data_IF_170557131651
#
_entry.id   IF_170557131651
#
_cell.length_a   1.000
_cell.length_b   1.000
_cell.length_c   1.000
_cell.angle_alpha   90.00
_cell.angle_beta   90.00
_cell.angle_gamma   90.00
#
_symmetry.space_group_name_H-M   'P 1'
#
loop_
_entity.id
_entity.type
_entity.pdbx_description
1 polymer ?
#
# COMPACT_ATOMS: atom_id res chain seq x y z
N UNK A 1 20.97 23.91 2.29
CA UNK A 1 21.31 23.53 1.41
C UNK A 1 20.20 22.69 0.58
N UNK A 2 19.63 23.22 -0.65
CA UNK A 2 18.72 22.94 -1.63
C UNK A 2 19.19 22.15 -2.97
N UNK A 3 19.38 20.81 -2.85
CA UNK A 3 19.84 20.16 -4.23
C UNK A 3 19.01 20.16 -5.05
N UNK A 4 19.35 20.69 -5.94
CA UNK A 4 18.43 20.50 -6.99
C UNK A 4 18.07 18.98 -8.17
N UNK A 5 19.49 18.36 -7.60
CA UNK A 5 19.01 16.84 -8.06
C UNK A 5 18.23 16.35 -7.24
N UNK A 6 17.89 16.41 -6.02
CA UNK A 6 17.04 16.11 -5.20
C UNK A 6 15.68 16.58 -5.65
N UNK A 7 15.19 18.24 -5.43
CA UNK A 7 14.10 18.24 -6.15
C UNK A 7 13.45 17.83 -7.30
N UNK A 8 14.03 17.55 -7.94
CA UNK A 8 13.92 17.22 -9.50
C UNK A 8 13.41 16.21 -8.79
N UNK A 9 13.98 15.14 -8.81
CA UNK A 9 13.77 13.41 -8.48
C UNK A 9 12.33 13.52 -7.28
N UNK A 10 12.15 14.72 -6.58
CA UNK A 10 11.15 14.26 -5.86
C UNK A 10 9.63 14.96 -6.25
N UNK A 11 9.57 16.01 -7.17
CA UNK A 11 9.02 16.21 -8.27
C UNK A 11 8.39 14.91 -9.14
N UNK A 12 8.98 14.74 -9.40
CA UNK A 12 8.58 12.70 -10.26
C UNK A 12 8.08 12.24 -9.81
N UNK A 13 8.48 11.94 -7.95
CA UNK A 13 7.50 10.85 -7.39
C UNK A 13 6.91 11.20 -6.89
N UNK A 14 6.10 12.88 -6.73
CA UNK A 14 4.47 13.25 -6.64
C UNK A 14 3.64 12.53 -7.31
N UNK A 15 3.70 12.38 -8.40
CA UNK A 15 2.86 11.62 -9.57
C UNK A 15 2.34 10.30 -8.26
N UNK A 16 3.48 9.60 -8.67
CA UNK A 16 3.34 8.35 -8.01
C UNK A 16 2.49 8.37 -6.34
N UNK A 17 3.37 9.46 -5.70
CA UNK A 17 2.66 9.38 -4.54
C UNK A 17 1.37 10.09 -5.22
N UNK A 18 0.90 10.61 -5.74
CA UNK A 18 -0.55 11.09 -6.07
C UNK A 18 -1.73 10.11 -5.82
N UNK A 19 -1.02 8.69 -6.48
CA UNK A 19 -1.56 7.41 -6.96
C UNK A 19 -2.00 6.70 -5.57
N UNK A 20 -0.83 6.34 -4.74
CA UNK A 20 -0.59 6.44 -3.22
C UNK A 20 -1.54 6.77 -2.70
N UNK A 21 -1.90 8.58 -2.25
CA UNK A 21 -3.04 8.64 -2.01
C UNK A 21 -4.54 8.70 -2.39
N UNK A 22 -4.33 8.23 -3.02
CA UNK A 22 -6.01 7.79 -3.81
C UNK A 22 -6.43 6.06 -3.09
N UNK A 23 -5.33 5.15 -3.18
CA UNK A 23 -5.47 3.70 -2.58
C UNK A 23 -5.22 3.98 -0.59
N UNK A 24 -4.77 5.07 -0.28
CA UNK A 24 -4.75 5.60 0.71
C UNK A 24 -6.06 6.03 1.50
N UNK A 25 -6.74 6.50 0.54
CA UNK A 25 -7.99 7.20 1.05
C UNK A 25 -9.27 6.03 0.57
N UNK A 26 -9.21 5.07 0.39
CA UNK A 26 -9.52 3.68 -0.31
C UNK A 26 -9.63 2.93 0.50
N UNK A 27 -8.57 2.71 1.15
CA UNK A 27 -8.10 1.85 2.38
C UNK A 27 -9.02 1.81 3.57
N UNK A 28 -8.82 3.93 3.70
CA UNK A 28 -9.39 4.42 4.93
C UNK A 28 -10.58 4.21 5.23
N UNK A 29 -11.14 4.45 3.93
CA UNK A 29 -12.92 4.60 4.17
C UNK A 29 -13.11 2.91 4.13
N UNK A 30 -12.35 1.62 3.82
CA UNK A 30 -13.19 0.46 4.38
C UNK A 30 -12.77 0.24 5.70
N UNK A 31 -11.44 0.78 6.39
CA UNK A 31 -11.11 0.65 7.92
C UNK A 31 -12.74 1.76 8.52
N UNK A 32 -13.15 2.50 8.29
CA UNK A 32 -14.20 2.81 9.08
C UNK A 32 -15.44 1.77 8.89
N UNK A 33 -15.54 1.62 7.46
CA UNK A 33 -16.97 0.53 7.44
C UNK A 33 -16.48 -0.57 7.90
N UNK A 34 -15.79 -1.33 8.04
CA UNK A 34 -15.19 -2.73 9.32
C UNK A 34 -15.58 -2.12 10.58
N UNK A 35 -14.61 -1.14 10.88
CA UNK A 35 -14.95 -0.41 12.07
C UNK A 35 -16.83 -0.59 12.32
N UNK A 36 -17.47 -0.10 11.52
CA UNK A 36 -18.90 -0.22 12.22
C UNK A 36 -19.48 -1.46 12.36
N UNK A 37 -18.97 -2.52 11.58
CA UNK A 37 -19.36 -3.68 11.88
C UNK A 37 -18.50 -4.36 12.97
N UNK A 38 -18.00 -3.53 13.93
CA UNK A 38 -16.78 -3.96 14.99
C UNK A 38 -15.45 -5.19 14.68
N UNK A 39 -15.56 -4.86 13.32
CA UNK A 39 -14.26 -5.62 12.91
C UNK A 39 -13.18 -4.43 12.83
N UNK A 40 -12.30 -4.43 13.73
CA UNK A 40 -11.13 -3.44 14.33
C UNK A 40 -9.67 -4.27 14.08
N UNK A 41 -9.55 -5.40 14.22
CA UNK A 41 -7.82 -6.04 14.42
C UNK A 41 -7.87 -6.30 13.41
N UNK A 42 -8.27 -7.30 12.29
CA UNK A 42 -8.34 -7.32 11.20
C UNK A 42 -7.34 -6.97 10.07
N UNK A 43 -8.37 -5.90 10.00
CA UNK A 43 -8.13 -4.44 8.88
C UNK A 43 -6.66 -4.17 9.20
N UNK A 44 -5.94 -3.86 10.65
CA UNK A 44 -4.69 -3.48 11.18
C UNK A 44 -3.79 -4.66 10.87
N UNK A 45 -4.26 -5.62 11.16
CA UNK A 45 -2.84 -6.70 10.82
C UNK A 45 -2.71 -6.94 9.52
N UNK A 46 -4.07 -7.02 8.71
CA UNK A 46 -4.13 -7.62 6.97
C UNK A 46 -2.39 -5.72 6.05
N UNK A 47 -3.01 -4.45 6.80
CA UNK A 47 -2.42 -3.34 6.59
C UNK A 47 -1.09 -3.61 6.91
N UNK A 48 -0.73 -4.06 7.99
CA UNK A 48 0.64 -4.46 8.39
C UNK A 48 1.50 -4.86 8.28
N UNK A 49 0.81 -6.04 7.95
CA UNK A 49 1.85 -7.32 7.33
C UNK A 49 2.01 -7.38 5.73
N UNK A 50 0.84 -6.20 4.52
CA UNK A 50 0.83 -5.91 3.88
C UNK A 50 1.86 -5.09 3.53
N UNK A 51 2.28 -3.65 4.17
CA UNK A 51 3.57 -2.79 3.89
C UNK A 51 4.56 -3.19 4.27
N UNK A 52 4.47 -3.90 5.67
CA UNK A 52 6.07 -4.05 5.71
C UNK A 52 6.72 -5.36 5.32
N UNK A 53 5.69 -6.15 4.77
CA UNK A 53 6.05 -7.26 3.60
C UNK A 53 5.97 -6.92 2.24
N UNK A 54 4.98 -6.35 1.81
CA UNK A 54 5.01 -6.47 0.26
C UNK A 54 5.73 -4.91 -0.24
N UNK A 55 5.45 -4.57 0.75
CA UNK A 55 6.00 -2.91 0.34
C UNK A 55 7.17 -2.81 1.10
N UNK A 56 8.00 -2.63 2.35
CA UNK A 56 9.14 -2.81 2.37
C UNK A 56 9.73 -3.61 1.95
N UNK A 57 9.66 -5.18 1.96
CA UNK A 57 10.73 -6.24 1.41
C UNK A 57 10.51 -6.25 -0.27
N UNK A 58 9.63 -5.87 -0.96
CA UNK A 58 9.67 -5.80 -2.33
C UNK A 58 10.34 -4.24 -2.41
N UNK A 59 9.92 -3.55 -2.15
CA UNK A 59 10.73 -2.44 -2.33
C UNK A 59 12.53 -2.62 -2.00
N UNK A 60 12.81 -2.70 -1.23
CA UNK A 60 14.20 -3.80 -1.06
C UNK A 60 14.80 -4.50 -2.01
N UNK A 61 14.20 -5.71 -2.43
CA UNK A 61 14.46 -6.41 -3.38
C UNK A 61 14.94 -5.63 -4.70
N UNK A 62 13.34 -4.79 -5.46
CA UNK A 62 13.74 -3.84 -6.43
C UNK A 62 14.66 -2.96 -6.57
N UNK A 63 14.86 -1.93 -5.33
CA UNK A 63 16.02 -1.35 -5.25
C UNK A 63 17.28 -1.78 -5.02
N UNK A 64 17.67 -3.07 -3.90
CA UNK A 64 19.39 -3.28 -4.18
C UNK A 64 19.31 -4.67 -4.85
N UNK A 65 18.44 -5.82 -4.90
CA UNK A 65 18.73 -7.01 -5.76
C UNK A 65 18.82 -7.31 -6.70
N UNK A 66 17.37 -6.57 -7.59
CA UNK A 66 16.73 -7.32 -8.60
C UNK A 66 15.70 -7.98 -8.65
N UNK A 67 14.33 -8.61 -9.26
CA UNK A 67 13.94 -9.38 -9.67
C UNK A 67 13.70 -10.30 -10.67
N UNK A 68 14.83 -11.53 -10.45
CA UNK A 68 14.93 -12.15 -11.94
C UNK A 68 15.54 -11.71 -13.01
N UNK A 69 14.71 -11.15 -13.92
CA UNK A 69 15.57 -10.41 -15.20
C UNK A 69 15.57 -9.00 -15.16
N UNK A 70 14.71 -8.20 -14.05
CA UNK A 70 14.98 -6.68 -14.06
C UNK A 70 16.27 -6.69 -12.99
N UNK A 71 17.04 -5.89 -13.41
CA UNK A 71 18.33 -5.27 -12.73
C UNK A 71 17.43 -4.50 -11.42
N UNK A 72 18.62 -4.37 -10.53
CA UNK A 72 18.32 -3.11 -9.20
C UNK A 72 18.20 -1.70 -10.02
N UNK A 73 17.32 -1.54 -9.38
CA UNK A 73 16.59 0.32 -10.29
C UNK A 73 17.89 1.39 -9.34
N UNK A 74 17.81 0.33 -8.06
CA UNK A 74 18.68 1.59 -7.01
C UNK A 74 18.05 3.20 -6.76
N UNK A 75 17.00 2.95 -6.96
CA UNK A 75 15.84 4.37 -7.25
C UNK A 75 14.79 4.54 -5.84
N UNK A 76 14.41 5.24 -4.96
CA UNK A 76 13.78 5.51 -3.98
C UNK A 76 12.48 5.59 -4.33
N UNK A 77 12.10 5.39 -6.33
CA UNK A 77 11.03 5.42 -6.83
C UNK A 77 10.50 3.48 -6.20
N UNK A 78 11.11 2.57 -6.40
CA UNK A 78 11.09 1.42 -5.86
C UNK A 78 10.29 0.89 -4.89
N UNK A 79 10.43 1.89 -4.00
CA UNK A 79 9.82 1.53 -2.40
C UNK A 79 8.40 2.14 -2.69
N UNK A 80 8.11 3.40 -3.28
CA UNK A 80 7.13 3.70 -3.44
C UNK A 80 6.25 2.87 -3.97
N UNK A 81 6.87 2.70 -5.24
CA UNK A 81 5.70 1.39 -6.51
C UNK A 81 5.27 0.18 -5.44
N UNK A 82 6.44 -0.13 -4.98
CA UNK A 82 5.98 -1.20 -3.84
C UNK A 82 4.69 -0.88 -3.29
N UNK A 83 5.04 -0.02 -2.28
CA UNK A 83 4.24 0.92 -1.38
C UNK A 83 2.47 1.21 -1.84
N UNK A 84 2.53 1.03 -3.04
CA UNK A 84 1.33 1.11 -4.30
C UNK A 84 0.77 -0.13 -4.19
N UNK A 85 1.66 -0.89 -4.86
CA UNK A 85 1.16 -2.16 -4.91
C UNK A 85 1.00 -2.78 -3.83
N UNK A 86 1.36 -2.92 -2.63
CA UNK A 86 0.85 -3.34 -1.10
C UNK A 86 -0.27 -2.54 -1.01
N UNK A 87 -0.60 -1.56 -1.10
CA UNK A 87 -2.02 -0.70 -0.55
C UNK A 87 -3.06 -1.24 -1.94
N UNK A 88 -2.69 -1.13 -2.96
CA UNK A 88 -3.28 -1.99 -3.67
C UNK A 88 -3.96 -3.40 -3.09
N UNK A 89 -3.48 -4.23 -2.69
CA UNK A 89 -3.29 -5.70 -2.25
C UNK A 89 -4.20 -5.20 -0.83
N UNK A 90 -3.85 -4.58 -0.49
CA UNK A 90 -4.79 -4.38 1.06
C UNK A 90 -6.35 -3.81 0.83
N UNK A 91 -6.15 -2.54 -0.14
CA UNK A 91 -7.50 -2.23 -0.21
C UNK A 91 -8.79 -3.63 -1.28
N UNK A 92 -8.06 -4.73 -2.23
CA UNK A 92 -8.87 -5.67 -1.93
C UNK A 92 -8.76 -6.38 -1.08
N UNK A 93 -7.89 -7.35 -0.43
CA UNK A 93 -8.36 -7.80 1.24
C UNK A 93 -9.52 -6.83 1.88
N UNK A 94 -9.42 -5.98 1.84
CA UNK A 94 -10.65 -5.14 3.16
C UNK A 94 -11.78 -4.76 2.43
N UNK A 95 -11.90 -5.11 0.65
CA UNK A 95 -13.10 -5.23 0.10
C UNK A 95 -13.44 -6.53 0.10
N UNK A 96 -12.73 -7.51 0.54
CA UNK A 96 -13.19 -9.05 0.62
C UNK A 96 -13.96 -9.10 2.20
N UNK A 97 -13.11 -8.71 2.91
CA UNK A 97 -14.23 -8.77 4.53
C UNK A 97 -15.18 -7.78 4.67
N UNK A 98 -15.47 -6.65 4.12
CA UNK A 98 -16.85 -6.00 3.84
C UNK A 98 -18.02 -6.92 3.08
N UNK A 99 -17.91 -7.80 1.94
CA UNK A 99 -18.60 -8.42 1.13
C UNK A 99 -18.51 -9.40 2.10
N UNK A 100 -18.07 -9.72 3.07
CA UNK A 100 -18.23 -11.44 3.95
C UNK A 100 -18.63 -10.66 4.97
N UNK A 101 -18.46 -9.44 5.94
CA UNK A 101 -19.28 -9.12 6.73
C UNK A 101 -20.97 -8.63 6.49
N UNK A 102 -20.87 -8.27 5.30
CA UNK A 102 -22.29 -8.38 4.83
C UNK A 102 -23.38 -9.29 4.26
N UNK A 103 -22.50 -10.63 4.51
CA UNK A 103 -23.10 -11.70 4.44
C UNK A 103 -23.59 -12.37 5.38
N UNK A 104 -22.90 -11.99 6.30
CA UNK A 104 -22.48 -12.47 8.00
C UNK A 104 -24.09 -12.56 8.74
N UNK A 105 -25.06 -13.12 8.89
CA UNK A 105 -26.27 -13.23 9.44
C UNK A 105 -26.45 -12.60 11.30
N UNK A 106 -24.58 -12.38 11.61
CA UNK A 106 -24.20 -11.95 12.77
C UNK A 106 -24.55 -9.89 12.29
N UNK A 107 -24.30 -9.75 11.30
CA UNK A 107 -24.40 -8.30 11.30
C UNK A 107 -25.27 -7.68 10.75
N UNK A 108 -26.88 -8.30 9.87
CA UNK A 108 -27.92 -8.10 9.41
C UNK A 108 -28.89 -7.88 10.53
#
# INVERSE_FOLDING_TARGET
AKDDAVAKMSAQLLILVGFYHVGDALQTLCFFVLRSFKVTFLPMMVYGSMLWGVGLSGGYLLAYEGIGSLSATQSPAAFWLMSVVALGLVCMGLMLLIARALKSPKYR
#
